data_IF_225726639566
#
_entry.id   IF_225726639566
#
_cell.length_a   1.000
_cell.length_b   1.000
_cell.length_c   1.000
_cell.angle_alpha   90.00
_cell.angle_beta   90.00
_cell.angle_gamma   90.00
#
_symmetry.space_group_name_H-M   'P 1'
#
loop_
_entity.id
_entity.type
_entity.pdbx_description
1 polymer ?
#
# COMPACT_ATOMS: atom_id res chain seq x y z
N UNK A 1 -5.03 24.72 12.37
CA UNK A 1 -5.00 23.70 10.87
C UNK A 1 -4.54 23.77 9.68
N UNK A 2 -4.39 24.92 8.78
CA UNK A 2 -3.12 25.01 7.32
C UNK A 2 -2.11 24.36 8.15
N UNK A 3 -1.26 25.23 9.30
CA UNK A 3 0.15 24.97 9.71
C UNK A 3 0.02 23.42 9.87
N UNK A 4 -0.47 22.51 10.80
CA UNK A 4 -0.52 21.34 11.05
C UNK A 4 -0.54 20.12 9.95
N UNK A 5 -1.89 20.74 8.95
CA UNK A 5 -1.72 19.89 7.71
C UNK A 5 -0.37 20.20 6.99
N UNK A 6 0.15 21.00 7.01
CA UNK A 6 1.88 21.51 5.94
C UNK A 6 2.97 20.46 6.70
N UNK A 7 2.63 20.40 7.68
CA UNK A 7 3.62 19.90 8.64
C UNK A 7 3.57 17.95 8.78
N UNK A 8 2.28 17.60 8.61
CA UNK A 8 1.93 16.51 8.17
C UNK A 8 2.26 15.89 6.64
N UNK A 9 1.76 16.91 5.64
CA UNK A 9 2.46 16.64 4.59
C UNK A 9 3.93 16.40 4.27
N UNK A 10 4.66 16.72 4.56
CA UNK A 10 6.30 17.06 4.75
C UNK A 10 6.67 15.34 5.76
N UNK A 11 5.80 14.96 6.40
CA UNK A 11 5.51 13.57 6.99
C UNK A 11 6.60 13.64 8.21
N UNK A 12 6.45 14.52 8.92
CA UNK A 12 7.20 15.30 10.07
C UNK A 12 6.44 13.83 11.11
N UNK A 13 7.23 13.50 12.39
CA UNK A 13 6.21 13.32 13.25
C UNK A 13 5.54 13.90 14.66
N UNK A 14 4.41 13.44 15.52
CA UNK A 14 3.63 14.43 15.72
C UNK A 14 4.34 14.77 16.88
N UNK A 15 5.47 14.36 17.41
CA UNK A 15 6.10 15.01 18.43
C UNK A 15 6.53 16.49 18.20
N UNK A 16 7.25 16.23 16.59
CA UNK A 16 7.91 17.69 15.98
C UNK A 16 6.82 18.68 15.47
N UNK A 17 5.79 18.01 14.98
CA UNK A 17 4.53 18.93 14.69
C UNK A 17 4.35 19.42 15.92
N UNK A 18 3.73 19.29 17.14
CA UNK A 18 3.47 19.43 18.38
C UNK A 18 4.57 20.23 18.63
N UNK A 19 5.70 20.20 18.85
CA UNK A 19 6.40 21.56 18.58
C UNK A 19 6.94 22.38 17.70
N UNK A 20 6.58 22.21 16.98
CA UNK A 20 6.34 23.29 15.50
C UNK A 20 5.11 23.93 15.91
N UNK A 21 3.97 23.88 16.01
CA UNK A 21 2.96 24.31 16.07
C UNK A 21 2.24 24.98 17.40
N UNK A 22 3.11 24.45 18.05
CA UNK A 22 2.60 24.89 19.47
C UNK A 22 1.32 24.16 20.25
N UNK A 23 1.05 23.14 19.38
CA UNK A 23 0.51 22.46 20.26
C UNK A 23 0.18 21.51 21.10
N UNK A 24 -0.39 20.82 21.78
CA UNK A 24 -0.38 19.52 22.38
C UNK A 24 -0.28 18.21 21.33
N UNK A 25 0.65 17.25 21.90
CA UNK A 25 1.13 15.96 21.04
C UNK A 25 -0.14 15.36 20.83
N UNK A 26 -1.26 15.09 22.10
CA UNK A 26 -2.57 14.54 22.43
C UNK A 26 -3.72 15.00 20.90
N UNK A 27 -3.10 16.55 21.19
CA UNK A 27 -4.18 16.95 19.98
C UNK A 27 -3.92 16.80 18.34
N UNK A 28 -2.54 16.59 18.40
CA UNK A 28 -1.57 16.50 16.97
C UNK A 28 -2.39 14.94 16.54
N UNK A 29 -2.11 13.74 17.45
CA UNK A 29 -1.94 12.49 17.24
C UNK A 29 -3.62 12.37 16.87
N UNK A 30 -4.82 13.10 17.71
CA UNK A 30 -6.07 12.65 17.36
C UNK A 30 -6.00 13.58 15.91
N UNK A 31 -5.50 14.91 15.35
CA UNK A 31 -5.56 15.15 14.35
C UNK A 31 -5.17 13.86 12.58
N UNK A 32 -3.81 13.46 13.62
CA UNK A 32 -3.19 12.70 12.13
C UNK A 32 -3.76 11.45 12.26
N UNK A 33 -4.23 11.06 13.06
CA UNK A 33 -5.56 9.64 13.33
C UNK A 33 -6.96 10.29 11.80
N UNK A 34 -7.19 11.17 12.39
CA UNK A 34 -8.46 11.50 11.70
C UNK A 34 -8.33 11.70 10.44
N UNK A 35 -7.21 12.44 9.98
CA UNK A 35 -6.86 12.43 8.25
C UNK A 35 -6.32 11.10 8.01
N UNK A 36 -5.51 10.21 8.68
CA UNK A 36 -5.75 8.39 8.28
C UNK A 36 -7.31 8.17 7.79
N UNK A 37 -7.53 8.07 8.65
CA UNK A 37 -9.23 7.81 8.51
C UNK A 37 -9.80 8.24 6.98
N UNK A 38 -9.46 9.40 6.73
CA UNK A 38 -9.77 9.78 5.66
C UNK A 38 -8.71 9.82 4.35
N UNK A 39 -7.83 9.53 4.47
CA UNK A 39 -7.03 8.90 3.36
C UNK A 39 -7.40 7.40 3.05
N UNK A 40 -7.50 6.65 4.40
CA UNK A 40 -7.77 5.24 4.14
C UNK A 40 -9.29 4.96 2.92
N UNK A 41 -10.58 6.20 3.75
CA UNK A 41 -11.72 5.84 2.95
C UNK A 41 -11.76 6.57 1.26
N UNK A 42 -10.68 7.60 1.25
CA UNK A 42 -10.29 7.94 -0.58
C UNK A 42 -9.61 6.49 -1.34
N UNK A 43 -8.80 5.96 -0.78
CA UNK A 43 -7.97 4.97 -1.51
C UNK A 43 -9.10 4.02 -1.29
N UNK A 44 -10.16 3.81 -0.62
CA UNK A 44 -11.26 2.10 -0.61
C UNK A 44 -12.40 3.09 -2.04
N UNK A 45 -12.56 3.93 -2.28
CA UNK A 45 -13.21 4.65 -2.97
C UNK A 45 -12.73 4.44 -4.19
N UNK A 46 -11.83 3.81 -5.00
CA UNK A 46 -11.64 4.13 -6.49
C UNK A 46 -12.13 2.53 -7.05
N UNK A 47 -12.42 2.60 -7.89
CA UNK A 47 -13.54 1.47 -8.83
C UNK A 47 -11.92 0.65 -9.53
N UNK A 48 -12.19 -0.36 -9.86
CA UNK A 48 -11.73 -1.75 -10.72
C UNK A 48 -10.53 -1.31 -11.51
N UNK A 49 -9.06 -1.82 -11.07
CA UNK A 49 -7.71 -0.96 -11.86
C UNK A 49 -8.39 -2.05 -13.52
N UNK A 50 -7.80 -1.16 -14.43
CA UNK A 50 -8.21 -1.45 -15.83
C UNK A 50 -6.90 -1.28 -16.34
N UNK A 51 -6.21 -2.07 -17.50
CA UNK A 51 -5.09 -2.15 -18.56
C UNK A 51 -3.88 -3.03 -17.40
N UNK A 52 -2.91 -2.67 -17.44
CA UNK A 52 -1.36 -3.43 -17.26
C UNK A 52 -2.00 -3.08 -15.51
N UNK A 53 -1.66 -4.00 -14.84
CA UNK A 53 -1.57 -4.49 -13.46
C UNK A 53 -0.50 -5.18 -13.06
N UNK A 54 -0.01 -5.00 -11.82
CA UNK A 54 1.06 -6.04 -11.24
C UNK A 54 0.62 -6.26 -9.52
N UNK A 55 0.97 -7.32 -9.42
CA UNK A 55 0.40 -7.84 -8.27
C UNK A 55 1.37 -8.32 -7.18
N UNK A 56 1.25 -8.62 -5.96
CA UNK A 56 2.25 -8.85 -5.42
C UNK A 56 1.82 -9.04 -4.07
N UNK A 57 2.65 -10.01 -2.83
CA UNK A 57 2.24 -9.75 -1.46
C UNK A 57 3.49 -9.45 -1.09
N UNK A 58 3.06 -8.13 0.69
CA UNK A 58 4.22 -8.07 1.40
C UNK A 58 4.34 -8.51 2.63
N UNK A 59 5.22 -8.93 3.39
CA UNK A 59 5.14 -9.36 4.78
C UNK A 59 5.75 -8.56 5.92
N UNK A 60 4.72 -7.85 6.48
CA UNK A 60 4.86 -6.95 7.48
C UNK A 60 5.27 -7.04 9.51
N UNK A 61 6.18 -6.82 10.22
CA UNK A 61 6.07 -7.23 11.68
C UNK A 61 7.28 -7.34 11.62
N UNK A 62 7.38 -7.44 13.06
CA UNK A 62 8.83 -7.73 13.87
C UNK A 62 10.17 -8.97 12.67
N UNK A 63 11.20 -7.96 12.68
CA UNK A 63 12.42 -8.51 12.45
C UNK A 63 12.36 -9.91 13.11
N UNK A 64 12.59 -11.03 12.22
CA UNK A 64 12.90 -11.98 12.78
C UNK A 64 13.43 -13.01 13.93
N UNK A 65 12.59 -13.49 15.19
CA UNK A 65 12.96 -14.80 15.73
C UNK A 65 13.58 -16.08 15.32
N UNK A 66 14.64 -15.60 15.93
CA UNK A 66 15.85 -16.95 15.86
C UNK A 66 14.78 -17.99 16.08
N UNK A 67 15.53 -19.24 14.58
CA UNK A 67 14.97 -20.50 14.30
C UNK A 67 14.00 -20.41 13.39
N UNK A 68 13.03 -19.76 12.66
CA UNK A 68 12.04 -19.92 12.32
C UNK A 68 12.18 -19.52 10.36
N UNK A 69 12.84 -19.86 9.36
CA UNK A 69 13.01 -19.89 8.05
C UNK A 69 11.66 -19.67 7.42
N UNK A 70 11.04 -18.63 6.41
CA UNK A 70 10.06 -19.06 5.68
C UNK A 70 8.94 -18.18 5.84
N UNK A 71 7.78 -17.65 4.56
CA UNK A 71 6.79 -17.09 4.80
C UNK A 71 5.78 -17.14 5.37
N UNK A 72 5.82 -18.33 6.51
CA UNK A 72 5.55 -18.84 7.37
C UNK A 72 5.44 -18.13 8.59
N UNK A 73 6.76 -17.41 8.84
CA UNK A 73 6.94 -16.84 10.26
C UNK A 73 6.21 -16.59 10.92
N UNK A 74 5.36 -16.98 12.15
CA UNK A 74 4.01 -16.55 12.93
C UNK A 74 4.29 -15.18 13.10
N UNK A 75 3.12 -14.36 13.30
CA UNK A 75 2.93 -12.93 13.76
C UNK A 75 3.77 -11.86 12.75
N UNK A 76 3.22 -12.37 11.17
CA UNK A 76 3.02 -11.29 10.61
C UNK A 76 1.93 -10.81 9.61
N UNK A 77 2.27 -9.42 9.60
CA UNK A 77 0.74 -9.34 8.94
C UNK A 77 0.86 -9.61 6.88
N UNK A 78 -0.31 -10.23 6.80
CA UNK A 78 0.36 -10.25 5.17
C UNK A 78 -0.38 -9.28 4.32
N UNK A 79 0.19 -8.57 3.66
CA UNK A 79 -0.62 -7.35 2.63
C UNK A 79 0.24 -7.73 1.65
N UNK A 80 -1.87 -7.87 0.76
CA UNK A 80 -1.50 -7.79 -0.69
C UNK A 80 -1.55 -6.75 -1.18
N UNK A 81 -0.52 -6.25 -2.77
CA UNK A 81 -1.01 -4.99 -3.33
C UNK A 81 -1.22 -5.13 -4.81
N UNK A 82 -2.35 -4.34 -5.53
CA UNK A 82 -2.48 -4.14 -6.88
C UNK A 82 -2.03 -3.09 -6.98
N UNK A 83 -1.34 -2.81 -7.94
CA UNK A 83 -0.30 -1.37 -8.66
C UNK A 83 -0.85 -1.26 -10.27
N UNK A 84 -1.47 -0.41 -10.60
CA UNK A 84 -1.72 -0.03 -12.25
C UNK A 84 -0.41 0.86 -12.58
N UNK A 85 0.29 0.45 -13.62
CA UNK A 85 1.33 0.52 -13.94
C UNK A 85 1.20 2.39 -14.81
N UNK A 86 1.73 2.63 -14.37
CA UNK A 86 1.70 4.65 -14.42
C UNK A 86 0.72 5.20 -13.56
N UNK A 87 0.76 4.81 -12.42
CA UNK A 87 -0.42 5.02 -11.77
C UNK A 87 -0.66 4.94 -10.08
N UNK A 88 -1.74 4.01 -10.01
CA UNK A 88 -2.17 3.68 -8.24
C UNK A 88 -1.84 2.45 -7.75
N UNK A 89 -1.52 2.59 -6.40
CA UNK A 89 -1.35 1.03 -6.01
C UNK A 89 -2.95 1.28 -4.67
N UNK A 90 -3.11 -0.18 -4.84
CA UNK A 90 -4.07 -0.53 -3.60
C UNK A 90 -3.87 -1.61 -2.70
N UNK A 91 -3.76 -1.75 -1.64
CA UNK A 91 -3.60 -2.42 -0.52
C UNK A 91 -4.69 -2.81 0.54
N UNK A 92 -4.45 -4.55 0.29
CA UNK A 92 -5.46 -5.20 1.70
C UNK A 92 -4.94 -6.19 2.37
N UNK A 93 -5.45 -6.10 3.60
CA UNK A 93 -4.74 -6.67 4.95
C UNK A 93 -5.27 -8.25 4.29
N UNK A 94 -4.42 -9.37 4.41
CA UNK A 94 -5.34 -10.75 3.64
C UNK A 94 -5.09 -11.95 5.15
N UNK A 95 -5.62 -12.40 5.15
CA UNK A 95 -5.15 -13.77 6.40
C UNK A 95 -4.37 -14.75 6.39
N UNK A 96 -4.26 -14.94 4.45
CA UNK A 96 -3.03 -16.12 4.16
C UNK A 96 -3.10 -15.11 3.03
N UNK A 97 -1.77 -16.22 2.07
CA UNK A 97 -1.47 -15.90 0.13
C UNK A 97 -1.62 -17.39 -0.24
N UNK A 98 -2.85 -17.68 0.03
CA UNK A 98 -3.64 -19.03 -0.72
C UNK A 98 -3.72 -18.26 -1.82
N UNK A 99 -4.01 -19.05 -2.87
CA UNK A 99 -4.92 -18.99 -4.31
C UNK A 99 -6.32 -18.11 -4.29
N UNK A 100 -6.79 -19.00 -3.41
CA UNK A 100 -8.44 -18.45 -3.00
C UNK A 100 -8.57 -17.21 -2.64
N UNK A 101 -7.89 -16.48 -1.69
CA UNK A 101 -8.07 -15.18 -1.37
C UNK A 101 -7.04 -14.57 -2.23
N UNK A 102 -6.07 -14.69 -2.73
CA UNK A 102 -5.21 -13.57 -3.22
C UNK A 102 -6.46 -13.47 -4.83
N UNK A 103 -6.84 -14.58 -5.21
CA UNK A 103 -7.81 -14.80 -6.55
C UNK A 103 -9.45 -13.25 -5.76
N UNK A 104 -9.60 -13.70 -4.93
CA UNK A 104 -11.11 -12.92 -4.25
C UNK A 104 -11.05 -11.34 -4.44
N UNK A 105 -9.39 -10.85 -4.04
CA UNK A 105 -8.92 -9.53 -4.12
C UNK A 105 -9.21 -9.08 -5.14
N UNK A 106 -8.04 -9.55 -6.21
CA UNK A 106 -7.91 -9.66 -8.12
C UNK A 106 -9.28 -9.25 -8.12
N UNK A 107 -9.84 -10.51 -8.18
CA UNK A 107 -11.62 -10.38 -8.74
C UNK A 107 -12.22 -9.10 -7.96
N UNK A 108 -12.40 -8.59 -6.77
CA UNK A 108 -12.67 -7.47 -6.76
C UNK A 108 -11.78 -5.81 -7.15
N UNK A 109 -11.10 -6.18 -7.45
CA UNK A 109 -10.15 -4.99 -7.47
C UNK A 109 -9.28 -4.62 -8.53
N UNK A 110 -9.70 -5.68 -10.05
CA UNK A 110 -9.12 -5.72 -11.29
C UNK A 110 -10.30 -6.00 -12.43
N UNK A 111 -10.24 -5.29 -13.23
CA UNK A 111 -11.37 -5.66 -14.42
C UNK A 111 -11.06 -6.33 -15.20
N UNK A 112 -11.71 -7.63 -15.79
CA UNK A 112 -11.05 -8.76 -16.36
C UNK A 112 -10.40 -8.46 -17.60
N UNK A 113 -11.14 -7.24 -18.49
CA UNK A 113 -10.10 -6.99 -19.66
C UNK A 113 -8.85 -6.46 -19.59
N UNK A 114 -8.05 -6.58 -17.92
CA UNK A 114 -6.54 -5.89 -17.66
C UNK A 114 -6.06 -7.54 -17.84
N UNK A 115 -4.20 -6.77 -17.98
CA UNK A 115 -3.18 -7.57 -17.91
C UNK A 115 -2.64 -8.08 -16.98
N UNK A 116 -2.65 -9.02 -15.73
CA UNK A 116 -2.11 -9.14 -14.80
C UNK A 116 -0.19 -9.47 -14.87
N UNK A 117 0.14 -8.68 -14.39
CA UNK A 117 1.72 -9.24 -14.01
C UNK A 117 1.82 -9.41 -12.55
N UNK A 118 2.65 -10.77 -12.27
CA UNK A 118 2.91 -11.63 -10.99
C UNK A 118 4.10 -12.03 -10.71
N UNK A 119 4.59 -12.42 -9.69
CA UNK A 119 6.00 -12.81 -9.72
C UNK A 119 5.16 -14.58 -9.84
N UNK A 120 6.72 -15.53 -9.71
CA UNK A 120 6.53 -16.95 -10.23
C UNK A 120 5.68 -17.34 -9.11
N UNK A 121 4.82 -16.68 -7.94
CA UNK A 121 4.23 -18.08 -7.04
C UNK A 121 3.00 -18.64 -7.37
N UNK A 122 2.87 -19.50 -6.93
CA UNK A 122 1.47 -20.60 -7.45
C UNK A 122 0.47 -20.15 -7.01
N UNK A 123 0.24 -18.90 -6.05
CA UNK A 123 -0.95 -18.22 -5.73
C UNK A 123 -1.52 -17.57 -6.83
N UNK A 124 -0.85 -17.55 -7.40
CA UNK A 124 -1.31 -16.72 -8.98
C UNK A 124 -1.91 -17.85 -9.95
N UNK A 125 -1.70 -18.96 -10.34
CA UNK A 125 -1.88 -20.13 -11.05
C UNK A 125 -3.33 -20.00 -11.56
N UNK A 126 -3.72 -20.09 -13.19
CA UNK A 126 -5.21 -20.12 -13.22
C UNK A 126 -5.98 -18.51 -13.23
N UNK A 127 -5.25 -17.13 -13.27
CA UNK A 127 -6.07 -16.08 -13.50
C UNK A 127 -6.71 -16.29 -14.55
N UNK A 128 -5.91 -16.80 -16.11
CA UNK A 128 -6.45 -16.82 -17.23
C UNK A 128 -7.81 -17.47 -17.47
N UNK A 129 -7.91 -18.51 -16.65
CA UNK A 129 -8.90 -19.51 -16.46
C UNK A 129 -10.36 -18.63 -15.86
N UNK A 130 -9.78 -17.40 -14.95
CA UNK A 130 -10.84 -16.80 -14.29
C UNK A 130 -11.42 -15.64 -15.42
N UNK A 131 -10.96 -15.58 -16.54
CA UNK A 131 -11.87 -14.50 -17.63
C UNK A 131 -10.73 -13.68 -17.77
N UNK A 132 -9.29 -13.42 -16.93
CA UNK A 132 -8.13 -12.30 -17.27
C UNK A 132 -8.01 -12.15 -19.07
N UNK A 133 -7.86 -11.31 -19.44
CA UNK A 133 -6.83 -11.08 -20.90
C UNK A 133 -5.61 -12.01 -20.92
N UNK A 134 -4.94 -11.77 -19.95
CA UNK A 134 -3.59 -12.33 -20.17
C UNK A 134 -3.00 -12.21 -18.84
N UNK A 135 -2.13 -13.05 -18.38
CA UNK A 135 -1.02 -13.48 -16.82
C UNK A 135 0.12 -13.66 -17.44
N UNK A 136 0.89 -12.66 -17.02
CA UNK A 136 2.05 -12.78 -17.51
C UNK A 136 3.15 -13.04 -15.95
N UNK A 137 4.04 -14.02 -15.15
CA UNK A 137 4.96 -13.99 -14.51
C UNK A 137 6.53 -14.54 -14.62
N UNK A 138 6.60 -13.18 -13.91
CA UNK A 138 8.09 -12.84 -13.68
C UNK A 138 8.95 -13.45 -12.93
N UNK A 139 9.92 -14.55 -13.87
CA UNK A 139 11.04 -15.56 -12.50
C UNK A 139 12.11 -14.54 -11.98
N UNK A 140 12.09 -14.64 -11.41
CA UNK A 140 13.42 -13.64 -10.52
C UNK A 140 14.51 -14.52 -10.39
N UNK A 141 14.63 -15.42 -11.06
CA UNK A 141 15.68 -16.71 -10.90
C UNK A 141 17.39 -16.04 -12.59
N UNK A 142 16.35 -14.71 -13.22
CA UNK A 142 17.46 -14.16 -14.32
C UNK A 142 17.24 -12.79 -14.05
N UNK A 143 18.85 -12.44 -13.39
CA UNK A 143 18.84 -10.92 -13.44
C UNK A 143 18.15 -9.99 -14.83
N UNK A 144 17.19 -10.38 -15.18
CA UNK A 144 16.95 -9.67 -16.60
C UNK A 144 15.64 -8.90 -16.07
N UNK A 145 16.28 -7.53 -15.68
CA UNK A 145 15.23 -6.64 -15.17
C UNK A 145 14.30 -5.81 -16.10
N UNK A 146 14.10 -6.32 -17.46
CA UNK A 146 12.95 -6.02 -18.04
C UNK A 146 13.33 -7.42 -19.05
N UNK A 147 12.33 -8.28 -18.68
CA UNK A 147 12.26 -9.35 -19.89
C UNK A 147 11.77 -8.58 -20.82
N UNK A 148 12.12 -9.28 -22.29
CA UNK A 148 11.41 -9.15 -23.89
C UNK A 148 10.20 -8.98 -23.26
N UNK A 149 9.33 -7.56 -23.69
CA UNK A 149 8.19 -7.00 -24.13
C UNK A 149 7.69 -6.24 -22.67
N UNK A 150 9.03 -5.73 -21.57
CA UNK A 150 8.21 -5.20 -20.43
C UNK A 150 7.63 -6.46 -19.39
N UNK A 151 7.65 -7.41 -19.49
CA UNK A 151 7.23 -8.10 -18.15
C UNK A 151 7.99 -7.74 -16.80
N UNK A 152 7.62 -7.60 -15.79
CA UNK A 152 7.84 -6.82 -14.56
C UNK A 152 6.82 -6.53 -13.47
N UNK A 153 7.71 -6.06 -12.08
CA UNK A 153 6.55 -6.21 -10.82
C UNK A 153 7.27 -5.08 -10.64
N UNK A 154 7.97 -3.82 -11.05
CA UNK A 154 9.00 -3.00 -10.62
C UNK A 154 8.14 -2.13 -10.20
N UNK A 155 6.93 -1.42 -10.35
CA UNK A 155 6.31 -0.56 -10.11
C UNK A 155 5.59 -1.20 -8.17
N UNK A 156 5.19 -2.35 -7.84
CA UNK A 156 4.70 -2.82 -6.96
C UNK A 156 5.61 -2.60 -5.45
N UNK A 157 6.93 -3.22 -6.47
CA UNK A 157 8.42 -3.39 -5.38
C UNK A 157 9.10 -1.82 -5.41
N UNK A 158 8.87 -1.20 -6.24
CA UNK A 158 8.71 0.11 -5.76
C UNK A 158 8.20 0.93 -4.12
N UNK A 159 6.72 0.21 -4.52
CA UNK A 159 5.97 0.97 -3.43
C UNK A 159 6.03 -0.26 -1.93
N UNK A 160 6.51 -1.13 -2.39
CA UNK A 160 7.03 -2.03 -1.04
C UNK A 160 8.20 -1.24 -0.44
N UNK A 161 9.27 -1.34 -0.97
CA UNK A 161 10.32 -0.23 -0.64
C UNK A 161 9.65 0.72 0.09
N UNK A 162 9.10 2.12 -0.70
CA UNK A 162 8.49 3.02 0.01
C UNK A 162 8.07 3.05 1.06
N UNK A 163 6.95 2.15 1.35
CA UNK A 163 6.22 1.69 2.56
C UNK A 163 6.86 0.61 3.70
N UNK A 164 7.69 0.21 3.63
CA UNK A 164 8.94 -0.95 4.79
C UNK A 164 9.62 0.36 5.20
N UNK A 165 10.43 1.04 4.22
CA UNK A 165 11.61 2.45 4.89
C UNK A 165 10.27 3.38 5.58
N UNK A 166 9.12 3.99 5.28
CA UNK A 166 8.52 4.86 5.82
C UNK A 166 7.44 4.20 7.03
N UNK A 167 7.35 2.98 7.41
CA UNK A 167 6.81 2.30 8.63
C UNK A 167 8.18 1.99 9.35
N UNK A 168 9.25 1.89 8.85
CA UNK A 168 10.21 1.35 9.93
C UNK A 168 10.77 2.43 11.04
N UNK A 169 10.03 3.56 9.96
CA UNK A 169 10.87 5.14 11.29
C UNK A 169 9.96 5.23 12.40
N UNK A 170 8.98 4.45 12.16
CA UNK A 170 7.73 4.25 13.22
C UNK A 170 8.17 3.50 14.76
N UNK A 171 9.28 3.25 14.90
CA UNK A 171 9.74 2.12 15.71
C UNK A 171 8.92 1.13 16.22
N UNK A 172 8.03 0.40 15.43
CA UNK A 172 6.62 -0.65 16.12
C UNK A 172 5.46 0.33 15.91
N UNK A 173 4.48 -0.52 15.11
CA UNK A 173 3.07 0.09 14.98
C UNK A 173 2.21 -0.81 16.03
N UNK A 174 1.27 -0.22 17.07
CA UNK A 174 0.81 -1.33 17.53
C UNK A 174 -0.26 -2.18 16.03
N UNK A 175 -0.70 -3.60 16.26
CA UNK A 175 -1.25 -4.25 15.33
C UNK A 175 -2.86 -3.40 15.12
N UNK A 176 -3.51 -2.85 15.83
CA UNK A 176 -4.72 -2.05 15.42
C UNK A 176 -4.78 -1.13 15.01
N UNK A 177 -3.55 -0.19 14.78
CA UNK A 177 -3.13 0.97 14.18
C UNK A 177 -2.33 0.50 12.68
N UNK A 178 -1.91 -0.70 12.58
CA UNK A 178 -1.42 -0.96 11.48
C UNK A 178 -1.86 -0.79 10.00
N UNK A 179 -3.25 -0.99 9.95
CA UNK A 179 -4.40 -0.46 8.71
C UNK A 179 -4.01 0.74 8.24
N UNK A 180 -4.46 1.77 8.84
CA UNK A 180 -4.27 3.37 8.79
C UNK A 180 -3.00 3.70 8.35
N UNK A 181 -2.14 2.95 9.25
CA UNK A 181 -1.01 3.82 8.68
C UNK A 181 -0.26 2.92 7.17
N UNK A 182 -0.74 1.97 6.65
CA UNK A 182 -0.61 0.94 5.20
C UNK A 182 -1.36 2.22 4.67
N UNK A 183 -2.56 2.04 4.61
CA UNK A 183 -3.44 3.25 3.81
C UNK A 183 -2.70 4.56 3.69
N UNK A 184 -2.35 5.26 4.97
CA UNK A 184 -1.40 6.28 4.63
C UNK A 184 -0.11 6.14 3.36
N UNK A 185 0.59 5.28 3.80
CA UNK A 185 1.29 4.60 2.59
C UNK A 185 1.04 4.67 1.23
N UNK A 186 -0.62 4.31 0.91
CA UNK A 186 -0.69 4.12 -0.02
C UNK A 186 -1.44 5.50 -0.85
N UNK A 187 -2.11 5.93 0.08
CA UNK A 187 -2.68 7.91 0.00
C UNK A 187 -1.33 8.28 -0.58
N UNK A 188 -0.04 8.46 0.13
CA UNK A 188 1.19 9.35 0.00
C UNK A 188 1.81 8.80 -1.20
N UNK A 189 1.59 7.16 -1.67
CA UNK A 189 2.61 6.56 -2.80
C UNK A 189 1.46 7.13 -4.01
N UNK A 190 -0.33 7.03 -4.07
CA UNK A 190 -0.59 7.20 -5.06
C UNK A 190 -1.04 9.05 -5.95
N UNK A 191 -0.04 10.32 -4.53
CA UNK A 191 -0.04 11.23 -4.35
C UNK A 191 1.14 11.59 -4.96
N UNK A 192 2.16 10.76 -5.31
CA UNK A 192 3.25 11.22 -5.05
C UNK A 192 3.96 12.21 -5.88
N UNK A 193 3.09 12.15 -7.23
CA UNK A 193 3.57 13.59 -7.73
C UNK A 193 2.95 14.74 -7.67
N UNK A 194 1.80 14.94 -6.99
CA UNK A 194 1.12 16.10 -6.43
C UNK A 194 1.74 16.51 -5.83
N UNK A 195 1.21 17.87 -5.19
CA UNK A 195 1.41 18.77 -3.99
C UNK A 195 0.21 18.30 -2.78
N UNK A 196 0.92 17.25 -1.97
CA UNK A 196 0.33 16.64 -0.92
C UNK A 196 -0.67 17.27 0.14
N UNK A 197 0.09 18.49 0.03
CA UNK A 197 -0.43 19.57 1.40
C UNK A 197 -2.02 20.23 0.57
N UNK A 198 -1.96 20.79 -0.82
CA UNK A 198 -3.08 20.65 -1.42
C UNK A 198 -4.55 20.06 -1.65
N UNK A 199 -3.88 18.75 -1.86
CA UNK A 199 -4.21 17.60 -2.01
C UNK A 199 -5.24 17.21 -0.34
N UNK A 200 -4.42 17.28 0.72
CA UNK A 200 -5.08 17.40 2.03
C UNK A 200 -5.94 18.28 2.66
N UNK A 201 -5.68 20.02 1.78
CA UNK A 201 -6.88 20.73 2.09
C UNK A 201 -7.75 20.23 1.43
N UNK A 202 -7.87 19.96 0.09
CA UNK A 202 -9.16 19.60 -0.39
C UNK A 202 -9.96 18.27 -0.03
N UNK A 203 -8.87 17.46 0.69
CA UNK A 203 -9.70 16.15 1.18
C UNK A 203 -10.61 17.19 2.83
N UNK A 204 -9.93 17.39 3.45
CA UNK A 204 -10.23 18.16 5.13
C UNK A 204 -11.37 19.09 4.10
N UNK A 205 -11.61 19.71 3.31
CA UNK A 205 -12.52 20.75 2.53
C UNK A 205 -13.97 19.66 2.57
N UNK A 206 -13.82 18.74 1.63
CA UNK A 206 -15.22 18.12 1.06
C UNK A 206 -15.54 17.42 2.31
N UNK A 207 -14.50 16.79 3.11
CA UNK A 207 -14.88 15.74 4.00
C UNK A 207 -14.39 16.02 5.42
N UNK A 208 -14.82 17.09 6.18
CA UNK A 208 -14.55 17.49 7.73
C UNK A 208 -14.17 17.05 8.78
N UNK A 209 -13.09 16.98 9.01
CA UNK A 209 -12.90 16.57 10.65
C UNK A 209 -13.58 16.60 11.80
N UNK A 210 -14.01 15.36 12.34
CA UNK A 210 -14.32 15.90 13.53
C UNK A 210 -13.99 16.10 14.88
#
# INVERSE_FOLDING_TARGET
MRQLLRLFALDLEATKIATLAHVSRRSVNRLVQQLRVRMAQECERHAPFRGTVEVDESYFGRRRVRGKRGRGASGKTIVFGVFKRNGRVYTQIVPDAKRATLRAVIRGRVALASVVHSDGWRGYDGLVDLGYRKHFRVAHRQEIFVGRHGVHINGIESFWSTAKTRLARRRGIRPEYFYWHLKECEFRFNHRHGNLYEILLALVRNHPLK
#
